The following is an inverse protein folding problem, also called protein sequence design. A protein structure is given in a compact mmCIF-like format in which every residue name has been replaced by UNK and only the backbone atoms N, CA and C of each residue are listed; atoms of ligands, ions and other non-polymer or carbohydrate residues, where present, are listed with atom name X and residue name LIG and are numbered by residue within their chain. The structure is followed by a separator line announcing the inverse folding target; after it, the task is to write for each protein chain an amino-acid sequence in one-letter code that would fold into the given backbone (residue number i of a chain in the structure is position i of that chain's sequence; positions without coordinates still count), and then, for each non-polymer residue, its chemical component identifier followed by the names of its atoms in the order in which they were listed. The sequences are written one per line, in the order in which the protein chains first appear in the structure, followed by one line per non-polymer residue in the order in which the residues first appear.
data_IF_378255531625
#
_entry.id   IF_378255531625
#
_cell.length_a   1.000
_cell.length_b   1.000
_cell.length_c   1.000
_cell.angle_alpha   90.00
_cell.angle_beta   90.00
_cell.angle_gamma   90.00
#
_symmetry.space_group_name_H-M   'P 1'
#
loop_
_entity.id
_entity.type
_entity.pdbx_description
1 polymer ?
#
# COMPACT_ATOMS: atom_id res chain seq x y z
N UNK A 1 30.17 -97.51 76.63
CA UNK A 1 30.22 -98.71 75.88
C UNK A 1 28.93 -98.84 75.67
N UNK A 2 28.23 -99.05 74.55
CA UNK A 2 28.09 -100.23 73.61
C UNK A 2 27.14 -101.47 73.97
N UNK A 3 25.89 -101.50 73.12
CA UNK A 3 25.73 -101.43 71.65
C UNK A 3 24.05 -101.72 71.32
N UNK A 4 23.31 -101.50 70.22
CA UNK A 4 23.04 -101.99 69.63
C UNK A 4 21.18 -102.90 69.54
N UNK A 5 20.75 -102.39 69.00
CA UNK A 5 20.06 -102.86 67.69
C UNK A 5 18.75 -103.56 67.63
N UNK A 6 17.50 -103.37 67.37
CA UNK A 6 16.29 -104.16 66.68
C UNK A 6 15.81 -105.52 66.62
N UNK A 7 14.99 -105.99 66.54
CA UNK A 7 13.77 -106.00 65.20
C UNK A 7 12.39 -106.40 65.26
N UNK A 8 11.17 -105.51 65.32
CA UNK A 8 9.43 -105.73 64.35
C UNK A 8 8.49 -106.60 65.70
N UNK A 9 7.69 -106.06 65.98
CA UNK A 9 6.36 -105.94 65.09
C UNK A 9 5.48 -107.11 65.19
N UNK A 10 4.37 -106.86 65.02
CA UNK A 10 3.13 -105.91 66.19
C UNK A 10 1.68 -106.53 65.96
N UNK A 11 0.66 -106.39 67.07
CA UNK A 11 -0.53 -106.49 67.26
C UNK A 11 -1.66 -105.74 68.43
N UNK A 12 -2.76 -104.44 67.74
CA UNK A 12 -3.85 -104.85 68.87
C UNK A 12 -3.79 -102.83 68.37
N UNK A 13 -5.38 -102.28 67.84
CA UNK A 13 -6.48 -102.15 68.08
C UNK A 13 -7.41 -101.34 66.96
N UNK A 14 -8.30 -102.10 66.91
CA UNK A 14 -9.79 -101.59 66.06
C UNK A 14 -10.48 -101.15 66.79
N UNK A 15 -10.69 -99.49 66.38
CA UNK A 15 -11.40 -98.16 66.83
C UNK A 15 -11.85 -96.86 66.30
N UNK A 16 -11.40 -96.74 65.10
CA UNK A 16 -11.60 -95.67 64.53
C UNK A 16 -12.94 -95.70 63.19
N UNK A 17 -13.71 -96.49 62.77
CA UNK A 17 -14.26 -96.54 61.58
C UNK A 17 -15.57 -95.81 62.10
N UNK A 18 -16.33 -96.39 62.80
CA UNK A 18 -17.72 -95.81 63.61
C UNK A 18 -18.03 -94.10 63.23
N UNK A 19 -16.90 -93.48 64.45
CA UNK A 19 -17.43 -91.98 65.23
C UNK A 19 -16.75 -91.29 63.62
N UNK A 20 -15.89 -92.01 62.45
CA UNK A 20 -15.55 -91.00 61.39
C UNK A 20 -16.99 -90.31 60.41
N UNK A 21 -17.86 -91.75 60.56
CA UNK A 21 -18.79 -92.02 59.39
C UNK A 21 -20.38 -91.02 60.08
N UNK A 22 -20.33 -90.79 61.35
CA UNK A 22 -21.11 -90.33 61.96
C UNK A 22 -21.17 -88.81 61.95
N UNK A 23 -19.49 -88.39 62.04
CA UNK A 23 -19.37 -86.62 61.83
C UNK A 23 -19.08 -86.40 60.21
N UNK A 24 -19.33 -87.04 59.29
CA UNK A 24 -18.80 -86.89 57.59
C UNK A 24 -21.00 -86.58 57.75
N UNK A 25 -21.38 -87.46 58.01
CA UNK A 25 -22.94 -87.15 57.86
C UNK A 25 -23.49 -85.70 58.52
N UNK A 26 -22.90 -85.69 59.43
CA UNK A 26 -23.60 -84.28 60.34
C UNK A 26 -22.97 -82.80 59.66
N UNK A 27 -21.80 -83.27 59.29
CA UNK A 27 -21.09 -81.84 58.12
C UNK A 27 -21.65 -81.91 57.22
N UNK A 28 -21.88 -82.69 55.99
CA UNK A 28 -22.68 -82.93 54.97
C UNK A 28 -23.89 -82.31 55.38
N UNK A 29 -24.83 -82.62 56.07
CA UNK A 29 -26.55 -82.03 56.76
C UNK A 29 -26.00 -80.37 56.90
N UNK A 30 -25.11 -80.00 57.75
CA UNK A 30 -24.54 -78.34 57.97
C UNK A 30 -24.33 -77.90 57.26
N UNK A 31 -23.78 -78.08 55.96
CA UNK A 31 -23.20 -77.54 54.66
C UNK A 31 -24.22 -77.11 53.76
N UNK A 32 -25.38 -78.43 53.62
CA UNK A 32 -26.41 -78.10 53.03
C UNK A 32 -27.49 -76.65 53.40
N UNK A 33 -27.74 -76.69 55.06
CA UNK A 33 -28.01 -75.86 55.77
C UNK A 33 -27.22 -74.55 55.04
N UNK A 34 -26.44 -74.34 55.79
CA UNK A 34 -25.58 -72.62 55.22
C UNK A 34 -25.88 -72.77 53.94
N UNK A 35 -26.01 -73.47 52.85
CA UNK A 35 -26.41 -72.92 51.14
C UNK A 35 -27.80 -72.88 51.32
N UNK A 36 -28.73 -73.07 52.45
CA UNK A 36 -30.50 -72.41 52.05
C UNK A 36 -30.33 -71.27 52.76
N UNK A 37 -29.67 -70.79 53.55
CA UNK A 37 -30.21 -69.70 54.33
C UNK A 37 -29.46 -67.89 53.59
N UNK A 38 -29.06 -67.96 52.65
CA UNK A 38 -28.71 -66.63 51.69
C UNK A 38 -29.69 -66.40 50.46
N UNK A 39 -30.57 -67.29 50.64
CA UNK A 39 -31.59 -67.21 49.25
C UNK A 39 -32.41 -66.25 50.07
N UNK A 40 -31.91 -65.16 50.51
CA UNK A 40 -32.66 -63.39 50.71
C UNK A 40 -33.51 -63.60 49.52
N UNK A 41 -35.07 -63.34 49.36
CA UNK A 41 -35.04 -63.09 48.35
C UNK A 41 -34.49 -61.70 47.81
N UNK A 42 -33.64 -61.58 47.18
CA UNK A 42 -33.92 -60.38 46.52
C UNK A 42 -34.97 -60.06 46.20
N UNK A 43 -35.96 -58.76 47.65
CA UNK A 43 -36.77 -57.95 46.76
C UNK A 43 -36.03 -57.19 45.85
N UNK A 44 -35.96 -56.70 44.56
CA UNK A 44 -36.32 -55.57 43.64
C UNK A 44 -35.78 -54.59 44.59
N UNK A 45 -34.23 -54.65 44.63
CA UNK A 45 -32.97 -53.43 45.28
C UNK A 45 -34.28 -52.12 44.91
N UNK A 46 -35.37 -51.51 45.42
CA UNK A 46 -36.16 -50.89 45.10
C UNK A 46 -34.91 -48.91 44.92
N UNK A 47 -35.00 -48.92 43.69
CA UNK A 47 -33.56 -47.88 43.33
C UNK A 47 -34.60 -46.43 42.70
N UNK A 48 -34.00 -45.54 42.98
CA UNK A 48 -34.16 -44.00 42.93
C UNK A 48 -32.97 -43.24 42.45
N UNK A 49 -33.30 -41.97 42.37
CA UNK A 49 -32.79 -40.91 42.00
C UNK A 49 -31.12 -40.88 43.37
N UNK A 50 -30.48 -40.47 42.90
CA UNK A 50 -29.31 -40.47 43.82
C UNK A 50 -28.35 -38.95 43.11
N UNK A 51 -28.29 -38.10 43.91
CA UNK A 51 -27.97 -36.53 43.85
C UNK A 51 -26.32 -36.77 44.63
N UNK A 52 -25.74 -36.41 43.58
CA UNK A 52 -23.98 -36.24 43.75
C UNK A 52 -24.19 -34.74 43.92
N UNK A 53 -23.25 -33.93 44.61
CA UNK A 53 -22.79 -32.84 45.37
C UNK A 53 -22.15 -32.16 43.85
N UNK A 54 -21.92 -32.53 42.62
CA UNK A 54 -22.07 -31.95 41.25
C UNK A 54 -23.73 -31.96 40.78
N UNK A 55 -24.27 -32.19 40.90
CA UNK A 55 -25.87 -32.01 40.84
C UNK A 55 -26.07 -32.94 39.51
N UNK A 56 -25.04 -34.47 39.50
CA UNK A 56 -25.17 -35.24 38.38
C UNK A 56 -26.22 -36.41 39.32
N UNK A 57 -26.88 -36.92 38.40
CA UNK A 57 -27.97 -37.69 39.14
C UNK A 57 -27.74 -38.87 38.04
N UNK A 58 -27.71 -40.03 38.99
CA UNK A 58 -27.88 -41.46 39.08
C UNK A 58 -28.87 -41.83 39.33
N UNK A 59 -29.54 -43.50 38.80
CA UNK A 59 -30.18 -44.53 39.67
C UNK A 59 -29.61 -45.40 40.35
N UNK A 60 -29.66 -45.37 41.65
CA UNK A 60 -28.89 -46.46 42.58
C UNK A 60 -29.94 -47.06 43.58
N UNK A 61 -29.37 -48.14 44.13
CA UNK A 61 -29.81 -48.00 45.54
C UNK A 61 -29.79 -47.09 46.32
N UNK A 62 -30.79 -47.20 47.28
CA UNK A 62 -29.68 -46.14 48.56
C UNK A 62 -28.79 -46.48 49.27
N UNK A 63 -28.60 -47.88 49.24
CA UNK A 63 -27.36 -48.22 50.01
C UNK A 63 -25.98 -47.46 48.81
N UNK A 64 -26.24 -47.73 47.43
CA UNK A 64 -24.84 -47.67 46.40
C UNK A 64 -25.32 -45.95 46.67
N UNK A 65 -25.95 -45.40 47.13
CA UNK A 65 -26.01 -43.52 47.11
C UNK A 65 -25.32 -43.34 48.02
N UNK A 66 -25.78 -43.84 49.05
CA UNK A 66 -24.66 -43.04 50.26
C UNK A 66 -23.21 -43.73 50.35
N UNK A 67 -22.57 -44.99 49.89
CA UNK A 67 -21.26 -45.38 49.53
C UNK A 67 -20.90 -44.62 48.40
N UNK A 68 -21.54 -44.16 47.36
CA UNK A 68 -21.17 -43.03 46.49
C UNK A 68 -21.17 -41.67 47.29
N UNK A 69 -21.61 -41.19 48.44
CA UNK A 69 -21.88 -39.87 49.10
C UNK A 69 -22.69 -39.20 48.37
N UNK A 70 -23.82 -39.30 47.86
CA UNK A 70 -25.31 -38.67 47.08
C UNK A 70 -26.15 -38.60 48.27
N UNK A 71 -26.95 -37.89 47.88
CA UNK A 71 -28.83 -38.18 48.34
C UNK A 71 -29.18 -38.60 47.95
N UNK A 72 -30.54 -39.60 48.57
CA UNK A 72 -31.14 -40.73 47.93
C UNK A 72 -32.39 -39.83 47.96
N UNK A 73 -33.07 -39.85 47.20
CA UNK A 73 -34.10 -38.73 46.95
C UNK A 73 -35.60 -39.55 47.07
N UNK A 74 -35.46 -41.10 47.17
CA UNK A 74 -36.73 -42.00 47.81
C UNK A 74 -36.66 -43.12 46.24
N UNK A 75 -37.59 -43.91 46.65
CA UNK A 75 -37.69 -45.40 45.98
C UNK A 75 -38.54 -44.67 44.32
N UNK A 76 -38.17 -45.10 43.27
CA UNK A 76 -38.79 -45.21 41.85
C UNK A 76 -38.96 -43.47 41.56
N UNK A 77 -38.20 -42.37 42.50
CA UNK A 77 -37.57 -40.99 41.62
C UNK A 77 -36.96 -41.41 40.49
N UNK A 78 -37.05 -40.51 39.09
CA UNK A 78 -36.68 -40.64 38.01
C UNK A 78 -35.24 -39.44 38.32
N UNK A 79 -34.61 -39.72 36.99
CA UNK A 79 -33.41 -38.94 37.21
C UNK A 79 -33.73 -37.38 35.73
N UNK A 80 -35.18 -37.84 35.08
CA UNK A 80 -35.57 -37.22 34.39
C UNK A 80 -37.04 -36.71 34.60
N UNK A 81 -37.37 -35.21 34.76
CA UNK A 81 -36.15 -33.96 34.74
C UNK A 81 -35.35 -34.65 36.13
N UNK A 82 -34.09 -33.82 35.90
CA UNK A 82 -32.99 -34.13 36.66
C UNK A 82 -33.40 -33.26 38.51
N UNK A 83 -33.90 -34.22 39.87
CA UNK A 83 -34.37 -33.44 40.79
C UNK A 83 -33.28 -33.05 41.75
N UNK A 84 -31.93 -33.38 41.30
CA UNK A 84 -30.50 -33.35 42.09
C UNK A 84 -30.50 -31.48 41.91
N UNK A 85 -30.22 -30.93 43.32
CA UNK A 85 -29.55 -29.10 43.30
C UNK A 85 -28.44 -29.50 42.23
N UNK A 86 -28.81 -28.53 41.17
CA UNK A 86 -27.22 -28.02 40.57
C UNK A 86 -26.81 -26.77 41.24
N UNK A 87 -25.15 -26.93 40.99
CA UNK A 87 -24.33 -26.49 41.76
C UNK A 87 -24.44 -24.61 41.17
N UNK A 88 -24.94 -23.93 42.42
CA UNK A 88 -25.45 -22.29 41.88
C UNK A 88 -24.04 -21.75 41.04
N UNK A 89 -24.38 -21.13 40.08
CA UNK A 89 -23.41 -20.44 39.12
C UNK A 89 -23.77 -18.99 38.90
N UNK A 90 -22.51 -18.28 38.68
CA UNK A 90 -22.80 -16.97 38.62
C UNK A 90 -21.66 -16.78 37.86
N UNK A 91 -21.43 -15.21 37.38
CA UNK A 91 -20.55 -14.15 37.10
C UNK A 91 -19.21 -14.95 37.33
N UNK A 92 -18.42 -14.36 36.85
CA UNK A 92 -16.81 -14.66 36.92
C UNK A 92 -15.96 -13.79 36.46
N UNK A 93 -15.22 -12.52 36.85
CA UNK A 93 -14.42 -11.97 36.04
C UNK A 93 -12.98 -12.16 36.25
N UNK A 94 -12.41 -12.66 35.18
CA UNK A 94 -11.19 -12.36 34.80
C UNK A 94 -10.34 -10.87 34.69
N UNK A 95 -9.13 -10.70 35.20
CA UNK A 95 -8.21 -9.59 34.69
C UNK A 95 -8.71 -8.60 33.29
N UNK A 96 -8.82 -9.72 32.38
CA UNK A 96 -8.63 -9.39 31.01
C UNK A 96 -10.29 -8.64 30.96
N UNK A 97 -11.21 -8.71 31.78
CA UNK A 97 -12.77 -7.82 31.67
C UNK A 97 -13.13 -9.28 31.07
N UNK A 98 -13.25 -10.09 30.69
CA UNK A 98 -13.70 -11.50 30.11
C UNK A 98 -14.86 -12.12 31.57
N UNK A 99 -16.05 -11.81 31.00
CA UNK A 99 -16.83 -12.65 31.98
C UNK A 99 -17.69 -14.09 31.51
N UNK A 100 -17.16 -14.70 32.44
CA UNK A 100 -17.95 -16.45 32.09
C UNK A 100 -18.86 -16.88 33.37
N UNK A 101 -20.19 -17.40 32.33
CA UNK A 101 -21.01 -18.05 33.86
C UNK A 101 -20.23 -19.62 34.36
N UNK A 102 -19.71 -19.62 35.60
CA UNK A 102 -19.27 -20.86 36.23
C UNK A 102 -19.74 -21.05 37.63
N UNK A 103 -19.25 -21.94 38.07
CA UNK A 103 -19.22 -22.14 39.73
C UNK A 103 -18.35 -21.32 40.45
N UNK A 104 -18.61 -20.89 41.47
CA UNK A 104 -17.57 -20.16 42.55
C UNK A 104 -16.26 -20.96 42.69
N UNK A 105 -16.17 -21.96 42.98
CA UNK A 105 -14.77 -22.71 42.50
C UNK A 105 -14.26 -22.81 41.08
N UNK A 106 -14.58 -22.86 40.26
CA UNK A 106 -13.81 -23.01 38.72
C UNK A 106 -13.34 -21.55 38.45
N UNK A 107 -14.13 -20.56 39.46
CA UNK A 107 -13.74 -18.93 39.27
C UNK A 107 -12.34 -19.06 39.72
N UNK A 108 -12.09 -19.36 41.17
CA UNK A 108 -11.22 -18.86 41.73
C UNK A 108 -10.06 -19.85 41.19
N UNK A 109 -10.46 -20.76 40.70
CA UNK A 109 -9.44 -22.10 40.15
C UNK A 109 -8.75 -21.64 38.91
N UNK A 110 -9.76 -20.44 37.86
CA UNK A 110 -9.52 -19.98 36.96
C UNK A 110 -8.71 -18.14 37.35
N UNK A 111 -8.93 -17.95 38.51
CA UNK A 111 -7.96 -16.67 39.23
C UNK A 111 -8.96 -15.41 38.87
N UNK A 112 -10.19 -15.89 38.86
CA UNK A 112 -10.74 -14.59 38.77
C UNK A 112 -11.85 -14.49 39.95
N UNK A 113 -12.94 -13.27 40.07
CA UNK A 113 -13.55 -12.50 40.88
C UNK A 113 -14.76 -13.38 40.75
N UNK A 114 -15.16 -13.76 41.57
CA UNK A 114 -17.18 -14.13 41.63
C UNK A 114 -17.77 -13.24 42.22
N UNK A 115 -18.41 -13.30 41.77
CA UNK A 115 -19.69 -11.94 41.77
C UNK A 115 -20.80 -12.25 42.24
N UNK A 116 -20.89 -13.49 42.56
CA UNK A 116 -22.17 -14.00 43.41
C UNK A 116 -23.18 -15.04 42.80
N UNK A 117 -23.78 -16.08 43.19
CA UNK A 117 -24.95 -17.07 42.96
C UNK A 117 -25.94 -15.98 41.91
N UNK A 118 -26.13 -16.75 40.91
CA UNK A 118 -27.58 -16.01 39.95
C UNK A 118 -26.86 -14.53 39.30
N UNK A 119 -25.53 -14.51 39.52
CA UNK A 119 -25.64 -13.04 38.54
C UNK A 119 -25.01 -13.73 37.36
N UNK A 120 -25.51 -12.54 36.04
CA UNK A 120 -25.13 -12.81 35.19
C UNK A 120 -24.20 -12.34 33.83
N UNK A 121 -23.37 -12.63 32.83
CA UNK A 121 -22.66 -11.82 32.58
C UNK A 121 -23.28 -11.10 30.95
N UNK A 122 -24.73 -10.92 31.20
CA UNK A 122 -25.30 -10.07 30.47
C UNK A 122 -26.35 -9.00 30.90
N UNK A 123 -25.76 -7.69 31.21
CA UNK A 123 -24.40 -7.19 30.66
C UNK A 123 -23.44 -7.49 31.62
N UNK A 124 -22.38 -7.48 31.06
CA UNK A 124 -21.27 -7.78 31.47
C UNK A 124 -20.92 -6.95 32.98
N UNK A 125 -20.44 -7.11 33.79
CA UNK A 125 -20.79 -6.83 34.91
C UNK A 125 -18.85 -6.34 35.54
N UNK A 126 -18.33 -7.33 34.70
CA UNK A 126 -16.54 -7.41 34.70
C UNK A 126 -16.21 -5.89 34.71
N UNK A 127 -15.07 -5.49 35.75
CA UNK A 127 -14.44 -4.28 35.40
C UNK A 127 -13.81 -4.39 34.19
N UNK A 128 -14.12 -3.66 33.13
CA UNK A 128 -12.84 -3.58 31.59
C UNK A 128 -11.90 -2.76 31.53
N UNK A 129 -10.72 -3.65 31.41
CA UNK A 129 -9.44 -2.96 31.13
C UNK A 129 -9.23 -1.32 30.83
N UNK A 130 -8.95 -0.23 31.68
CA UNK A 130 -9.22 1.01 30.80
C UNK A 130 -7.93 1.07 29.76
N UNK A 131 -8.35 1.65 28.81
CA UNK A 131 -7.55 1.55 27.61
C UNK A 131 -8.14 3.16 27.05
N UNK A 132 -6.77 3.66 26.33
CA UNK A 132 -6.75 4.70 25.47
C UNK A 132 -6.17 4.98 24.37
N UNK A 133 -5.90 5.99 23.70
CA UNK A 133 -4.63 6.44 22.36
C UNK A 133 -3.44 6.24 23.02
N UNK A 134 -2.83 5.48 22.40
CA UNK A 134 -1.52 5.37 22.07
C UNK A 134 -0.88 5.69 20.73
N UNK A 135 -0.08 7.19 21.34
CA UNK A 135 0.47 7.56 20.11
C UNK A 135 2.01 7.53 19.70
N UNK A 136 1.73 7.02 18.55
CA UNK A 136 3.29 6.38 17.73
C UNK A 136 4.15 7.37 17.87
N UNK A 137 5.30 7.35 17.11
CA UNK A 137 6.17 8.83 17.05
C UNK A 137 6.47 9.32 15.80
N UNK A 138 5.61 8.32 15.11
CA UNK A 138 4.91 8.18 12.85
C UNK A 138 3.53 9.14 13.20
N UNK A 139 2.79 9.13 14.02
CA UNK A 139 1.60 9.93 14.37
C UNK A 139 0.45 8.63 14.06
N UNK A 140 0.90 7.22 14.24
CA UNK A 140 -0.21 6.15 14.20
C UNK A 140 -0.48 6.06 15.92
N UNK A 141 -2.06 6.23 16.14
CA UNK A 141 -2.85 5.92 16.85
C UNK A 141 -3.17 4.73 17.05
N UNK A 142 -3.16 3.73 18.04
CA UNK A 142 -4.14 2.49 18.55
C UNK A 142 -4.91 3.01 19.28
N UNK A 143 -5.74 2.67 19.89
CA UNK A 143 -6.37 2.02 21.80
C UNK A 143 -6.18 1.11 21.93
N UNK A 144 -5.13 1.16 23.43
CA UNK A 144 -4.24 0.45 24.03
C UNK A 144 -4.17 0.77 25.27
N UNK A 145 -3.83 -0.39 26.20
CA UNK A 145 -3.60 -0.61 27.42
C UNK A 145 -2.27 1.12 28.18
N UNK A 146 -2.03 1.26 29.06
CA UNK A 146 -0.60 1.84 29.07
C UNK A 146 0.57 1.06 29.17
N UNK A 147 0.59 -0.22 29.62
CA UNK A 147 1.94 -1.01 29.54
C UNK A 147 2.30 -1.41 28.36
N UNK A 148 0.94 -1.77 27.29
CA UNK A 148 0.80 -1.98 25.48
C UNK A 148 1.09 -0.83 25.52
N UNK A 149 0.94 0.37 25.42
CA UNK A 149 1.08 1.73 24.94
C UNK A 149 2.76 1.66 24.71
N UNK A 150 3.27 2.06 25.82
CA UNK A 150 4.57 2.12 27.07
C UNK A 150 5.59 0.91 25.96
N UNK A 151 5.11 -0.12 25.60
CA UNK A 151 5.71 -1.44 25.06
C UNK A 151 6.27 -1.12 23.68
N UNK A 152 5.13 -0.68 23.44
CA UNK A 152 5.06 -0.04 21.64
C UNK A 152 6.01 1.15 21.49
N UNK A 153 6.66 1.57 22.96
CA UNK A 153 7.18 2.67 22.14
C UNK A 153 6.85 4.14 22.06
N UNK A 154 4.99 3.87 22.52
CA UNK A 154 4.21 4.98 22.05
C UNK A 154 4.56 6.30 23.20
N UNK A 155 3.04 7.18 23.50
CA UNK A 155 2.89 8.00 24.40
C UNK A 155 1.21 7.77 24.56
N UNK A 156 1.13 7.29 26.14
CA UNK A 156 -0.13 7.09 25.98
C UNK A 156 -1.30 8.73 26.79
N UNK A 157 -2.49 9.14 25.94
CA UNK A 157 -2.71 10.09 26.09
C UNK A 157 -3.75 10.00 26.94
N UNK A 158 -3.98 9.23 27.69
CA UNK A 158 -4.65 8.37 28.86
C UNK A 158 -5.92 7.94 28.36
N UNK A 159 -6.86 7.56 29.96
CA UNK A 159 -7.83 6.59 30.05
C UNK A 159 -8.71 7.39 29.28
N UNK A 160 -9.72 6.32 27.92
CA UNK A 160 -10.66 6.91 27.70
C UNK A 160 -10.81 7.90 26.42
N UNK A 161 -9.29 8.12 26.48
CA UNK A 161 -9.10 8.89 24.68
C UNK A 161 -9.33 7.78 23.69
N UNK A 162 -9.25 8.45 22.33
CA UNK A 162 -9.85 7.76 21.31
C UNK A 162 -9.24 8.58 20.43
N UNK A 163 -9.03 6.94 19.06
CA UNK A 163 -7.97 7.91 18.01
C UNK A 163 -8.82 8.24 17.06
N UNK A 164 -10.15 8.47 16.93
CA UNK A 164 -10.51 8.78 16.05
C UNK A 164 -11.94 10.15 16.70
N UNK A 165 -11.76 11.65 16.43
CA UNK A 165 -10.36 11.89 15.79
C UNK A 165 -8.71 11.65 15.97
N UNK A 166 -7.93 11.56 15.21
CA UNK A 166 -7.02 10.95 15.89
C UNK A 166 -5.68 12.22 16.46
N UNK A 167 -5.42 11.67 18.21
CA UNK A 167 -4.71 13.11 18.65
C UNK A 167 -3.50 13.29 18.44
N UNK A 168 -2.99 11.87 17.87
CA UNK A 168 -1.49 12.33 17.96
C UNK A 168 -1.07 12.89 17.29
N UNK A 169 0.21 13.73 17.48
CA UNK A 169 1.49 14.80 17.30
C UNK A 169 1.42 13.75 15.13
N UNK A 170 0.80 14.56 14.30
CA UNK A 170 1.05 14.11 12.86
C UNK A 170 2.78 14.45 12.46
N UNK A 171 3.67 13.72 12.01
CA UNK A 171 4.63 13.63 11.35
C UNK A 171 4.37 15.22 10.20
N UNK A 172 5.31 16.30 10.64
CA UNK A 172 5.29 17.69 10.00
C UNK A 172 6.06 17.16 8.97
N UNK A 173 5.48 17.98 7.30
CA UNK A 173 6.03 16.96 6.05
C UNK A 173 6.19 18.76 5.28
N UNK A 174 6.70 18.79 4.58
CA UNK A 174 7.32 20.11 3.46
C UNK A 174 7.56 19.43 2.51
N UNK A 175 7.93 20.28 1.60
CA UNK A 175 8.34 20.35 -0.10
C UNK A 175 9.52 19.90 0.03
N UNK A 176 9.88 18.45 -0.82
CA UNK A 176 10.94 17.91 -0.88
C UNK A 176 11.38 17.87 -2.45
N UNK A 177 12.27 19.10 -2.82
CA UNK A 177 13.19 19.57 -4.14
C UNK A 177 14.18 18.54 -4.57
N UNK A 178 14.14 17.79 -5.86
CA UNK A 178 15.20 17.36 -6.40
C UNK A 178 15.48 17.89 -7.57
N UNK A 179 16.90 17.47 -7.99
CA UNK A 179 17.49 18.24 -9.11
C UNK A 179 17.06 17.98 -10.72
N UNK A 180 15.45 17.18 -10.58
CA UNK A 180 15.06 17.44 -11.93
C UNK A 180 13.79 18.54 -11.53
N UNK A 181 13.60 19.15 -10.78
CA UNK A 181 12.67 19.70 -10.69
C UNK A 181 10.93 18.86 -9.80
N UNK A 182 11.19 18.01 -9.78
CA UNK A 182 10.04 17.35 -9.14
C UNK A 182 10.00 17.47 -7.32
N UNK A 183 8.76 17.72 -7.28
CA UNK A 183 8.42 17.80 -5.74
C UNK A 183 7.30 16.67 -4.93
N UNK A 184 8.14 16.82 -4.33
CA UNK A 184 7.02 15.72 -3.05
C UNK A 184 7.06 16.18 -1.76
N UNK A 185 5.74 16.30 -1.32
CA UNK A 185 5.37 16.68 0.16
C UNK A 185 5.76 15.11 1.31
N UNK A 186 6.59 15.26 2.10
CA UNK A 186 7.41 14.38 3.00
C UNK A 186 7.99 14.67 4.01
N UNK A 187 8.67 14.02 4.71
CA UNK A 187 9.17 14.38 6.41
C UNK A 187 10.57 14.97 5.51
N UNK A 188 11.11 15.63 6.37
CA UNK A 188 12.94 16.51 6.96
C UNK A 188 13.59 15.30 5.93
N UNK A 189 13.65 14.22 7.13
CA UNK A 189 14.32 12.73 6.99
C UNK A 189 13.74 11.78 6.03
N UNK A 190 12.76 11.84 5.19
CA UNK A 190 12.52 10.95 4.11
C UNK A 190 13.13 11.84 3.10
N UNK A 191 13.27 13.40 2.81
CA UNK A 191 13.50 14.04 1.70
C UNK A 191 15.14 13.97 1.81
N UNK A 192 15.62 14.32 2.92
CA UNK A 192 17.23 14.53 2.52
C UNK A 192 17.77 13.09 2.45
N UNK A 193 16.75 11.84 3.34
CA UNK A 193 17.03 10.75 3.09
C UNK A 193 17.13 9.98 1.19
N UNK A 194 16.14 10.53 0.49
CA UNK A 194 16.41 10.47 -0.91
C UNK A 194 16.97 11.23 -1.66
N UNK A 195 17.97 11.99 -1.21
CA UNK A 195 18.88 12.90 -1.70
C UNK A 195 17.87 14.15 -2.43
N UNK A 196 16.86 14.84 -2.20
CA UNK A 196 16.39 15.68 -1.99
C UNK A 196 16.59 17.27 -1.28
N UNK A 197 16.51 18.42 -1.42
CA UNK A 197 16.15 19.34 -0.77
C UNK A 197 15.13 19.59 0.16
N UNK A 198 15.35 20.02 1.26
CA UNK A 198 13.65 20.14 2.10
C UNK A 198 13.36 21.73 1.98
N UNK A 199 12.34 22.19 1.87
CA UNK A 199 12.12 23.94 1.62
C UNK A 199 11.57 24.41 3.18
N UNK A 200 11.34 22.87 4.30
CA UNK A 200 10.65 23.57 5.45
C UNK A 200 9.57 23.16 5.90
N UNK A 201 9.20 23.31 6.98
CA UNK A 201 7.42 22.53 7.74
C UNK A 201 6.57 23.64 6.92
N UNK A 202 5.38 22.44 6.60
CA UNK A 202 4.42 23.24 5.93
C UNK A 202 4.35 23.70 4.57
N UNK A 203 5.77 23.20 3.67
CA UNK A 203 5.70 24.26 2.72
C UNK A 203 5.00 23.25 1.94
N UNK A 204 4.74 23.43 0.21
CA UNK A 204 4.06 22.83 -0.56
C UNK A 204 4.30 22.47 -1.74
N UNK A 205 4.04 21.64 -2.68
CA UNK A 205 4.35 21.56 -4.26
C UNK A 205 3.33 21.98 -4.83
N UNK A 206 2.36 22.83 -4.79
CA UNK A 206 1.42 23.61 -5.39
C UNK A 206 1.08 24.84 -5.17
N UNK A 207 1.76 26.06 -5.79
CA UNK A 207 2.48 25.90 -6.43
C UNK A 207 3.91 25.11 -6.36
N UNK A 208 4.49 24.51 -7.64
CA UNK A 208 6.43 23.85 -6.95
C UNK A 208 6.81 24.71 -6.91
N UNK A 209 7.36 24.76 -5.70
CA UNK A 209 8.76 25.70 -5.36
C UNK A 209 10.08 25.43 -5.76
N UNK A 210 10.38 24.40 -6.42
CA UNK A 210 11.40 23.73 -6.59
C UNK A 210 11.96 24.40 -7.71
N UNK A 211 13.11 24.67 -8.06
CA UNK A 211 13.78 24.69 -9.18
C UNK A 211 13.92 24.35 -10.26
N UNK A 212 13.18 24.73 -11.09
CA UNK A 212 12.79 23.79 -13.03
C UNK A 212 14.35 24.06 -13.54
N UNK A 213 14.46 22.40 -14.36
CA UNK A 213 15.90 22.36 -14.97
C UNK A 213 15.51 23.58 -16.32
N UNK A 214 16.87 24.59 -16.40
CA UNK A 214 16.61 25.48 -17.24
C UNK A 214 16.54 24.76 -18.83
N UNK A 215 15.08 25.46 -19.77
CA UNK A 215 15.15 24.46 -20.47
C UNK A 215 15.26 25.98 -21.94
N UNK A 216 15.84 25.43 -22.80
CA UNK A 216 16.02 26.36 -24.39
C UNK A 216 15.68 25.70 -25.38
N UNK A 217 15.75 26.31 -26.62
CA UNK A 217 15.61 26.13 -27.77
C UNK A 217 16.59 24.94 -28.24
N UNK A 218 16.31 23.75 -28.65
CA UNK A 218 16.56 22.49 -29.35
C UNK A 218 16.38 22.07 -31.10
N UNK A 219 17.69 22.47 -31.65
CA UNK A 219 16.95 22.33 -32.97
C UNK A 219 17.56 20.84 -33.79
N UNK A 220 16.50 20.12 -34.52
CA UNK A 220 16.86 19.10 -35.04
C UNK A 220 17.46 19.39 -36.30
N UNK A 221 17.72 18.29 -36.91
CA UNK A 221 18.44 18.31 -38.42
C UNK A 221 17.33 18.76 -39.59
N UNK A 222 15.79 18.64 -39.19
CA UNK A 222 15.01 18.85 -40.30
C UNK A 222 14.67 20.12 -39.71
N UNK A 223 15.48 20.91 -39.38
CA UNK A 223 14.91 22.75 -38.98
C UNK A 223 13.91 22.68 -37.77
N UNK A 224 13.36 21.57 -37.43
CA UNK A 224 12.61 21.92 -36.19
C UNK A 224 12.73 22.44 -34.94
N UNK A 225 12.05 22.59 -34.15
CA UNK A 225 12.71 23.51 -33.07
C UNK A 225 11.79 23.15 -32.05
N UNK A 226 12.10 22.43 -30.60
CA UNK A 226 11.66 22.09 -29.31
C UNK A 226 12.12 23.17 -28.29
N UNK A 227 11.06 23.41 -26.98
CA UNK A 227 11.88 23.78 -25.78
C UNK A 227 12.38 22.89 -24.96
N UNK A 228 13.84 22.18 -24.77
CA UNK A 228 13.70 21.41 -23.90
C UNK A 228 15.00 21.19 -22.88
N UNK A 229 15.16 20.30 -21.93
CA UNK A 229 16.63 20.92 -21.48
C UNK A 229 17.92 20.42 -22.23
N UNK A 230 18.91 20.67 -21.92
CA UNK A 230 20.27 20.55 -22.89
C UNK A 230 20.98 18.80 -22.75
N UNK A 231 20.27 18.18 -21.78
CA UNK A 231 20.78 17.09 -22.10
C UNK A 231 19.23 16.04 -22.35
N UNK A 232 18.30 16.69 -22.64
CA UNK A 232 16.66 15.81 -23.79
C UNK A 232 17.46 16.14 -25.42
N UNK A 233 18.20 17.72 -25.01
CA UNK A 233 18.48 17.99 -26.37
C UNK A 233 19.17 16.99 -27.53
N UNK A 234 20.38 16.89 -26.59
CA UNK A 234 21.91 16.11 -26.90
C UNK A 234 21.52 14.70 -26.96
N UNK A 235 20.07 13.53 -26.12
CA UNK A 235 19.71 12.55 -26.35
C UNK A 235 19.08 12.58 -27.55
N UNK A 236 18.24 13.63 -27.99
CA UNK A 236 17.13 13.89 -29.62
C UNK A 236 18.11 14.11 -30.56
N UNK A 237 19.99 14.27 -30.54
CA UNK A 237 20.87 14.64 -31.26
C UNK A 237 20.87 15.90 -32.33
N UNK A 238 20.16 17.08 -31.39
CA UNK A 238 19.42 18.00 -31.46
C UNK A 238 20.72 19.06 -31.66
N UNK A 239 21.11 20.21 -31.91
CA UNK A 239 21.66 21.73 -31.24
C UNK A 239 21.22 22.53 -30.07
N UNK A 240 21.62 22.28 -28.94
CA UNK A 240 20.98 23.36 -28.20
C UNK A 240 21.33 24.75 -28.10
N UNK A 241 20.55 25.80 -28.26
CA UNK A 241 20.70 27.28 -28.48
C UNK A 241 21.24 28.41 -27.42
N UNK A 242 21.45 27.19 -25.87
CA UNK A 242 21.64 28.12 -24.72
C UNK A 242 20.09 28.03 -23.78
N UNK A 243 20.19 27.99 -22.82
CA UNK A 243 19.62 28.50 -21.84
C UNK A 243 18.50 29.37 -21.87
N UNK A 244 17.25 29.64 -21.43
CA UNK A 244 16.09 30.79 -22.03
C UNK A 244 15.86 30.82 -23.37
N UNK A 245 16.50 29.86 -23.97
CA UNK A 245 16.24 30.71 -25.64
C UNK A 245 15.30 29.92 -26.10
N UNK A 246 14.08 30.47 -26.81
CA UNK A 246 12.50 30.29 -27.56
C UNK A 246 12.70 29.48 -28.34
N UNK A 247 11.88 28.68 -28.95
CA UNK A 247 11.81 28.73 -30.71
C UNK A 247 10.84 29.94 -31.48
N UNK A 248 10.78 31.07 -30.68
CA UNK A 248 9.68 31.83 -31.95
C UNK A 248 10.73 33.17 -31.44
N UNK A 249 10.90 33.84 -32.31
CA UNK A 249 11.34 32.88 -34.00
C UNK A 249 11.91 32.07 -33.51
N UNK A 250 11.61 30.99 -34.61
CA UNK A 250 12.37 29.82 -35.05
C UNK A 250 13.83 30.09 -35.04
N UNK A 251 15.12 29.62 -33.95
CA UNK A 251 16.49 29.94 -34.59
C UNK A 251 17.09 28.84 -35.23
N UNK A 252 16.44 27.78 -35.61
CA UNK A 252 16.90 26.45 -35.97
C UNK A 252 16.19 26.32 -37.92
N UNK A 253 15.69 27.76 -38.52
CA UNK A 253 15.64 27.86 -39.60
C UNK A 253 16.88 28.63 -40.67
N UNK A 254 17.49 28.13 -41.35
CA UNK A 254 18.46 29.59 -41.75
C UNK A 254 17.80 30.75 -42.17
N UNK A 255 18.22 31.65 -42.36
CA UNK A 255 17.24 33.28 -42.52
C UNK A 255 17.59 33.06 -44.19
N UNK A 256 16.05 33.22 -44.69
CA UNK A 256 16.04 33.49 -45.92
C UNK A 256 17.06 34.71 -46.88
N UNK A 257 17.91 34.24 -47.86
CA UNK A 257 18.52 34.86 -48.34
C UNK A 257 17.97 35.40 -49.66
N UNK A 258 18.37 36.50 -50.37
CA UNK A 258 17.94 37.51 -51.58
C UNK A 258 18.94 38.11 -52.02
N UNK A 259 18.37 38.53 -53.27
CA UNK A 259 19.27 39.77 -54.08
C UNK A 259 19.43 41.19 -53.16
N UNK A 260 20.20 41.65 -53.00
CA UNK A 260 20.48 43.19 -51.82
C UNK A 260 20.80 43.84 -53.20
N UNK A 261 20.49 45.26 -53.84
CA UNK A 261 20.79 46.06 -54.59
C UNK A 261 21.60 47.06 -53.85
N UNK A 262 22.49 47.81 -54.04
CA UNK A 262 22.92 48.60 -53.07
C UNK A 262 22.99 49.96 -54.45
N UNK A 263 23.16 51.46 -53.36
CA UNK A 263 22.79 52.48 -54.39
C UNK A 263 24.17 52.45 -55.52
N UNK A 264 25.12 51.85 -55.82
CA UNK A 264 26.12 51.67 -56.86
C UNK A 264 25.72 50.56 -58.04
N UNK A 265 24.86 50.10 -57.67
CA UNK A 265 24.25 49.21 -58.73
C UNK A 265 24.97 47.32 -58.83
N UNK A 266 26.15 47.30 -57.77
CA UNK A 266 25.69 46.18 -57.03
C UNK A 266 25.06 44.96 -56.31
N UNK A 267 25.12 43.65 -56.50
CA UNK A 267 24.27 43.43 -56.10
C UNK A 267 24.95 42.06 -55.11
N UNK A 268 24.75 41.31 -54.15
CA UNK A 268 24.90 40.59 -53.22
C UNK A 268 23.71 39.82 -53.01
N UNK A 269 23.92 38.46 -52.35
CA UNK A 269 22.67 37.48 -51.77
C UNK A 269 23.00 37.76 -50.25
N UNK A 270 22.10 38.34 -49.31
CA UNK A 270 22.13 38.52 -48.15
C UNK A 270 20.69 38.19 -47.74
N UNK A 271 21.04 38.33 -46.50
CA UNK A 271 19.39 38.51 -45.75
C UNK A 271 18.74 39.76 -45.60
N UNK A 272 17.71 39.82 -45.39
CA UNK A 272 16.80 41.26 -45.72
C UNK A 272 17.38 41.98 -44.78
N UNK A 273 17.77 41.69 -43.88
CA UNK A 273 18.68 42.48 -42.33
C UNK A 273 19.50 42.64 -42.80
N UNK A 274 20.79 41.88 -43.37
CA UNK A 274 21.92 42.30 -43.78
C UNK A 274 21.55 43.82 -44.74
N UNK A 275 21.01 43.55 -45.62
CA UNK A 275 20.81 43.79 -47.08
C UNK A 275 20.10 45.35 -46.18
N UNK A 276 19.25 45.38 -45.31
CA UNK A 276 19.06 46.70 -45.51
C UNK A 276 20.04 47.34 -43.97
N UNK A 277 20.96 46.94 -43.23
CA UNK A 277 22.11 47.69 -42.80
C UNK A 277 22.91 47.91 -43.64
N UNK A 278 23.33 47.18 -45.13
CA UNK A 278 23.98 48.00 -46.24
C UNK A 278 23.61 48.60 -46.77
N UNK A 279 22.45 49.02 -46.13
CA UNK A 279 21.40 50.67 -46.95
C UNK A 279 21.16 49.39 -48.41
N UNK A 280 21.05 48.75 -49.24
CA UNK A 280 20.55 48.55 -50.27
C UNK A 280 18.86 47.80 -50.23
N UNK A 281 18.57 47.93 -51.25
CA UNK A 281 17.16 47.35 -51.20
C UNK A 281 17.11 46.03 -51.53
N UNK A 282 16.04 44.97 -50.66
CA UNK A 282 15.98 44.11 -50.60
C UNK A 282 14.93 43.25 -52.08
N UNK A 283 14.98 42.44 -52.65
CA UNK A 283 14.22 42.67 -53.89
C UNK A 283 13.44 40.53 -53.69
N UNK A 284 13.64 40.02 -52.15
CA UNK A 284 12.51 39.01 -51.45
C UNK A 284 13.25 37.98 -51.74
N UNK A 285 13.01 36.89 -51.09
CA UNK A 285 13.24 36.08 -50.80
C UNK A 285 13.84 34.69 -51.98
N UNK A 286 14.72 34.34 -52.06
CA UNK A 286 14.97 33.43 -52.87
C UNK A 286 15.27 33.87 -54.05
N UNK A 287 16.11 35.38 -54.62
CA UNK A 287 16.11 36.27 -55.77
C UNK A 287 17.52 36.19 -55.36
N UNK A 288 18.19 35.74 -57.03
CA UNK A 288 19.05 35.59 -57.35
C UNK A 288 19.99 37.30 -57.96
N UNK A 289 21.69 37.09 -58.01
CA UNK A 289 22.34 38.42 -58.58
C UNK A 289 22.56 37.76 -59.87
N UNK A 290 22.02 37.18 -60.63
CA UNK A 290 22.55 36.57 -62.14
C UNK A 290 20.87 35.83 -62.36
N UNK A 291 20.52 36.78 -63.15
CA UNK A 291 21.39 38.10 -63.72
C UNK A 291 20.95 39.24 -63.11
N UNK A 292 22.30 40.33 -62.57
CA UNK A 292 22.12 41.45 -62.25
C UNK A 292 20.66 41.94 -62.10
N UNK A 293 20.04 42.02 -60.75
CA UNK A 293 18.34 42.90 -61.08
C UNK A 293 18.62 44.08 -60.57
N UNK A 294 19.72 45.14 -59.98
CA UNK A 294 20.04 45.83 -59.59
C UNK A 294 20.81 47.36 -61.12
N UNK A 295 20.99 46.72 -61.86
CA UNK A 295 21.07 47.39 -62.97
C UNK A 295 20.13 47.76 -63.75
N UNK A 296 19.99 49.03 -63.94
CA UNK A 296 19.00 49.32 -64.87
C UNK A 296 19.16 49.24 -66.19
N UNK A 297 18.48 48.69 -67.02
CA UNK A 297 18.86 47.86 -68.18
C UNK A 297 19.44 49.08 -68.98
N UNK A 298 20.21 48.96 -69.84
CA UNK A 298 20.70 50.52 -70.33
C UNK A 298 20.06 50.95 -71.64
N UNK A 299 19.43 52.04 -71.95
CA UNK A 299 18.29 52.78 -72.70
C UNK A 299 19.08 53.55 -73.68
N UNK A 300 18.57 53.93 -74.96
CA UNK A 300 18.96 54.20 -76.19
C UNK A 300 17.99 54.59 -76.89
N UNK A 301 18.01 55.61 -77.87
CA UNK A 301 17.41 56.22 -78.75
C UNK A 301 17.11 54.49 -80.07
N UNK A 302 15.79 54.35 -80.16
CA UNK A 302 15.36 54.06 -80.98
C UNK A 302 14.43 54.13 -81.92
N UNK A 303 15.13 54.42 -83.52
CA UNK A 303 14.42 54.86 -84.61
C UNK A 303 13.67 53.80 -84.90
N UNK A 304 12.40 54.47 -85.16
CA UNK A 304 11.20 53.86 -85.54
C UNK A 304 11.51 53.75 -87.37
N UNK A 305 10.77 53.50 -88.29
CA UNK A 305 10.12 53.78 -89.54
C UNK A 305 10.17 54.47 -90.11
N UNK A 306 9.55 55.43 -89.15
CA UNK A 306 8.93 57.21 -89.90
C UNK A 306 9.70 58.01 -89.11
N UNK A 307 10.75 57.60 -88.81
CA UNK A 307 11.71 59.14 -88.16
C UNK A 307 11.67 59.31 -86.85
N UNK A 308 11.14 58.84 -86.34
CA UNK A 308 10.45 59.11 -85.39
C UNK A 308 11.80 57.96 -83.90
N UNK A 309 12.02 59.07 -82.81
CA UNK A 309 12.99 58.48 -82.13
C UNK A 309 11.90 58.56 -80.41
N UNK A 310 12.63 57.45 -80.24
CA UNK A 310 11.99 56.77 -78.79
C UNK A 310 13.41 56.23 -77.71
N UNK A 311 13.62 56.98 -76.45
CA UNK A 311 15.00 56.58 -75.58
C UNK A 311 13.94 54.93 -74.89
N UNK A 312 14.55 53.88 -74.75
CA UNK A 312 13.67 52.84 -74.79
C UNK A 312 14.79 51.44 -74.46
N UNK A 313 15.10 50.56 -74.29
CA UNK A 313 15.65 49.56 -73.79
C UNK A 313 16.07 48.54 -75.18
N UNK A 314 17.18 48.21 -75.28
CA UNK A 314 17.42 47.40 -76.62
C UNK A 314 16.69 46.48 -77.27
N UNK A 315 16.32 46.01 -76.35
CA UNK A 315 15.16 44.74 -76.49
C UNK A 315 13.70 45.08 -76.68
N UNK A 316 13.00 46.20 -76.07
CA UNK A 316 12.46 47.08 -75.88
C UNK A 316 11.89 47.80 -77.94
N UNK A 317 13.18 48.36 -78.06
CA UNK A 317 13.77 48.75 -79.47
C UNK A 317 13.24 47.75 -80.61
N UNK A 318 13.66 46.47 -80.62
CA UNK A 318 13.60 45.43 -80.93
C UNK A 318 12.19 44.85 -81.14
N UNK A 319 11.54 45.04 -80.24
CA UNK A 319 10.04 44.46 -79.82
C UNK A 319 9.23 45.46 -80.81
N UNK A 320 9.49 46.84 -80.82
CA UNK A 320 8.87 48.10 -81.20
C UNK A 320 9.10 48.35 -82.74
N UNK A 321 9.87 46.87 -83.52
CA UNK A 321 10.69 46.91 -84.81
C UNK A 321 11.38 48.13 -85.22
N UNK A 322 12.15 48.84 -84.53
CA UNK A 322 12.71 49.96 -84.71
C UNK A 322 14.34 49.62 -84.64
N UNK A 323 15.34 50.42 -85.04
CA UNK A 323 16.93 50.13 -84.76
C UNK A 323 17.77 51.21 -84.01
N UNK A 324 18.30 49.93 -83.00
CA UNK A 324 18.49 50.71 -81.78
C UNK A 324 20.40 50.93 -81.70
N UNK A 325 20.34 52.43 -81.83
CA UNK A 325 21.53 53.38 -81.88
C UNK A 325 22.82 52.93 -81.09
N UNK A 326 22.08 52.31 -79.93
CA UNK A 326 23.14 51.65 -78.76
C UNK A 326 22.75 52.18 -77.78
N UNK A 327 23.52 51.93 -76.37
CA UNK A 327 23.34 52.52 -75.36
C UNK A 327 23.46 54.27 -75.33
N UNK A 328 22.86 54.70 -74.14
CA UNK A 328 23.10 56.50 -74.01
C UNK A 328 22.69 57.22 -75.10
N UNK A 329 22.52 56.67 -76.15
CA UNK A 329 22.04 57.49 -77.77
C UNK A 329 20.68 58.04 -77.18
N UNK A 330 21.16 59.57 -76.85
CA UNK A 330 19.50 59.93 -76.89
C UNK A 330 18.90 60.59 -78.15
N UNK A 331 17.41 60.98 -77.89
CA UNK A 331 16.80 62.05 -79.24
C UNK A 331 16.67 62.89 -79.64
N UNK A 332 17.73 63.73 -79.23
CA UNK A 332 17.82 65.22 -79.47
C UNK A 332 19.48 65.28 -79.04
N UNK A 333 19.83 65.73 -80.46
CA UNK A 333 19.60 66.22 -81.77
C UNK A 333 19.10 64.30 -81.97
N UNK A 334 17.66 64.53 -83.20
CA UNK A 334 17.15 63.14 -83.86
C UNK A 334 18.47 62.37 -84.37
N UNK A 335 18.75 61.16 -84.15
CA UNK A 335 19.17 60.94 -84.92
C UNK A 335 18.92 59.82 -85.71
N UNK A 336 17.77 59.97 -85.81
CA UNK A 336 17.01 59.10 -87.09
C UNK A 336 16.77 59.75 -88.11
N UNK A 337 16.85 61.07 -88.41
CA UNK A 337 16.66 61.89 -89.33
C UNK A 337 18.15 61.75 -90.27
N UNK A 338 18.21 61.46 -91.85
CA UNK A 338 19.68 60.76 -92.16
C UNK A 338 19.32 62.84 -92.86
N UNK A 339 20.83 63.49 -92.73
CA UNK A 339 21.37 64.42 -93.43
C UNK A 339 20.72 64.40 -94.92
#
# INVERSE_FOLDING_TARGET
MSERISTWRPWSSRGTSFTILLLAVFAMAQILVACSEDRKTVEPDETGACCAASGTCSILSESDCTDAGGSYEGDNTACSPNPCPQPATGACCQLSGTCTVVTQAACTTAGGTYEGDDESCDPNPCPQPTTGACCLSDGTCSVDSSDDCASNGGTYEGDDTVCDPNPCPQPVTGACCFDDGTCQVITAIACTGAGGAFEGDDTVCDPNPCPQPATGACCASDESCIVVTSDDCATGGGTYQGDDTSCDPNPCVTPATGACCASDESCTVVTSDDCATGGGTYQGDDTSCDPNPCVTPATGACCASDESCTVVTSAACTTAGGTYQGDDTSCDPNPCVTP
#
